data_IF_290709370532
#
_entry.id   IF_290709370532
#
_cell.length_a   1.000
_cell.length_b   1.000
_cell.length_c   1.000
_cell.angle_alpha   90.00
_cell.angle_beta   90.00
_cell.angle_gamma   90.00
#
_symmetry.space_group_name_H-M   'P 1'
#
loop_
_entity.id
_entity.type
_entity.pdbx_description
1 polymer ?
#
# COMPACT_ATOMS: atom_id res chain seq x y z
N UNK A 1 -3.64 4.87 -2.36
CA UNK A 1 -2.99 5.33 -3.36
C UNK A 1 -2.44 4.86 -3.84
N UNK A 2 -1.06 4.05 -3.95
CA UNK A 2 -0.23 3.34 -4.17
C UNK A 2 -0.45 1.64 -4.07
N UNK A 3 -1.27 1.33 -3.60
CA UNK A 3 -2.08 -0.10 -3.91
C UNK A 3 -2.94 -0.21 -5.55
N UNK A 4 -3.38 0.84 -5.40
CA UNK A 4 -4.42 1.35 -6.43
C UNK A 4 -3.63 1.02 -8.14
N UNK A 5 -2.34 2.63 -7.85
CA UNK A 5 -1.95 2.69 -8.99
C UNK A 5 -0.91 1.61 -9.56
N UNK A 6 -0.21 1.12 -8.16
CA UNK A 6 0.46 -0.19 -8.64
C UNK A 6 0.17 -1.62 -9.09
N UNK A 7 -1.26 -1.75 -8.92
CA UNK A 7 -2.31 -2.90 -9.02
C UNK A 7 -1.22 -3.96 -7.76
N UNK A 8 -0.94 -3.83 -6.19
CA UNK A 8 -0.43 -4.36 -5.51
C UNK A 8 -0.91 -4.20 -3.98
N UNK A 9 -1.04 -5.36 -2.91
CA UNK A 9 -1.19 -5.01 -1.89
C UNK A 9 -0.35 -4.43 -1.23
N UNK A 10 -0.34 -3.43 -0.49
CA UNK A 10 0.73 -2.28 0.32
C UNK A 10 0.32 -2.98 1.88
N UNK A 11 1.55 -3.07 2.32
CA UNK A 11 1.12 -3.44 4.14
C UNK A 11 1.76 -2.24 4.88
N UNK A 12 1.40 -1.34 5.63
CA UNK A 12 1.76 -0.46 6.66
C UNK A 12 1.82 -0.60 7.64
N UNK A 13 3.28 -0.73 8.48
CA UNK A 13 3.37 -1.19 9.74
C UNK A 13 4.52 -0.35 10.76
N UNK A 14 3.52 1.07 12.13
CA UNK A 14 4.29 2.01 12.72
C UNK A 14 4.54 1.77 13.63
N UNK A 15 5.39 2.32 14.51
CA UNK A 15 5.41 2.04 15.94
C UNK A 15 4.55 3.56 16.42
N UNK A 16 4.30 3.08 17.53
CA UNK A 16 3.12 3.79 18.11
C UNK A 16 3.60 3.63 19.71
N UNK A 17 3.41 5.14 20.76
CA UNK A 17 4.00 5.64 22.07
C UNK A 17 5.33 6.03 21.66
N UNK A 18 5.78 5.98 22.94
CA UNK A 18 7.18 7.00 23.13
C UNK A 18 7.63 6.04 23.99
N UNK A 19 9.52 6.33 24.10
CA UNK A 19 9.99 6.38 24.77
C UNK A 19 11.12 6.87 25.52
N UNK A 20 11.55 6.87 26.64
CA UNK A 20 11.81 8.30 27.16
C UNK A 20 13.66 7.89 27.36
N UNK A 21 14.20 9.01 27.47
CA UNK A 21 15.28 8.90 27.31
C UNK A 21 15.97 8.46 26.72
N UNK A 22 15.53 8.22 24.82
CA UNK A 22 16.05 7.75 23.95
C UNK A 22 16.25 8.95 22.65
N UNK A 23 17.03 9.07 22.56
CA UNK A 23 17.36 9.96 21.21
C UNK A 23 16.78 9.74 20.02
N UNK A 24 15.28 10.63 19.26
CA UNK A 24 15.05 10.52 18.15
C UNK A 24 13.31 9.54 18.55
N UNK A 25 13.07 9.18 19.93
CA UNK A 25 11.44 8.68 20.02
C UNK A 25 11.28 9.08 20.83
N UNK A 26 10.50 10.29 20.62
CA UNK A 26 10.16 11.19 21.30
C UNK A 26 8.26 11.36 21.44
N UNK A 27 8.12 10.92 20.10
CA UNK A 27 6.50 10.66 20.57
C UNK A 27 6.36 9.83 18.76
N UNK A 28 5.72 8.56 18.63
CA UNK A 28 5.08 7.90 17.63
C UNK A 28 4.27 7.42 17.43
N UNK A 29 3.69 7.99 16.38
CA UNK A 29 2.13 8.04 16.47
C UNK A 29 1.57 7.20 15.12
N UNK A 30 1.11 6.04 14.79
CA UNK A 30 1.08 5.06 13.63
C UNK A 30 -0.07 4.52 13.31
N UNK A 31 -0.91 4.06 12.73
CA UNK A 31 -2.08 3.40 12.25
C UNK A 31 -1.55 2.30 11.43
N UNK A 32 -1.50 1.04 11.08
CA UNK A 32 -1.27 -0.16 10.63
C UNK A 32 -2.24 -0.84 10.02
N UNK A 33 -1.74 -0.43 8.68
CA UNK A 33 -3.08 -1.49 7.61
C UNK A 33 -2.88 -1.98 6.41
N UNK A 34 -3.63 -2.95 5.80
CA UNK A 34 -3.37 -3.62 4.93
C UNK A 34 -4.25 -3.45 3.82
N UNK A 35 -3.74 -2.95 2.71
CA UNK A 35 -4.28 -1.88 1.90
C UNK A 35 -4.76 -2.86 0.30
N UNK A 36 -5.34 -3.13 -0.22
CA UNK A 36 -5.52 -3.90 -1.44
C UNK A 36 -6.13 -2.57 -2.37
N UNK A 37 -5.76 -3.24 -4.20
CA UNK A 37 -6.19 -2.04 -5.08
C UNK A 37 -7.65 -2.06 -5.07
N UNK A 38 -8.40 -1.60 -6.16
CA UNK A 38 -8.91 -0.99 -6.31
C UNK A 38 -10.20 -1.95 -7.80
N UNK A 39 -10.81 -2.91 -7.31
CA UNK A 39 -11.51 -3.73 -8.79
C UNK A 39 -12.39 -4.84 -7.76
N UNK A 40 -13.20 -5.27 -8.46
CA UNK A 40 -14.56 -5.98 -7.98
C UNK A 40 -13.93 -7.49 -7.02
N UNK A 41 -12.75 -7.63 -7.04
CA UNK A 41 -12.31 -9.30 -6.16
C UNK A 41 -11.93 -8.56 -4.52
N UNK A 42 -11.49 -7.10 -4.70
CA UNK A 42 -10.80 -6.75 -3.39
C UNK A 42 -11.73 -5.99 -2.54
N UNK A 43 -11.13 -5.92 -1.33
CA UNK A 43 -11.72 -4.85 -0.70
C UNK A 43 -12.73 -3.55 -0.91
N UNK A 44 -13.91 -3.56 -0.94
CA UNK A 44 -14.45 -2.41 -1.15
C UNK A 44 -14.55 -1.04 -1.19
N UNK A 45 -13.59 -0.60 0.28
CA UNK A 45 -12.64 0.39 0.67
C UNK A 45 -11.59 0.63 0.24
N UNK A 46 -10.90 -0.73 -0.22
CA UNK A 46 -9.19 -0.86 -0.37
C UNK A 46 -8.29 -1.14 0.64
N UNK A 47 -9.39 -1.42 1.96
CA UNK A 47 -9.13 -1.87 3.11
C UNK A 47 -9.04 -3.33 3.86
N UNK A 48 -8.16 -4.17 3.81
CA UNK A 48 -8.21 -5.28 3.78
C UNK A 48 -8.73 -5.68 5.44
N UNK A 49 -7.43 -4.55 5.82
CA UNK A 49 -7.48 -4.73 7.95
C UNK A 49 -6.65 -3.28 7.95
N UNK A 50 -7.02 -3.16 8.82
CA UNK A 50 -6.99 -1.84 9.68
C UNK A 50 -6.57 -1.73 11.58
N UNK A 51 -5.88 -1.45 12.13
CA UNK A 51 -5.49 -1.31 13.49
C UNK A 51 -5.97 0.05 13.93
N UNK A 52 -6.47 0.43 15.13
CA UNK A 52 -7.25 1.54 15.51
C UNK A 52 -5.66 2.30 16.21
N UNK A 53 -6.05 3.59 15.70
CA UNK A 53 -4.53 4.81 15.53
C UNK A 53 -4.23 4.76 17.08
N UNK A 54 -2.86 4.95 17.07
CA UNK A 54 -2.02 4.84 18.14
C UNK A 54 -2.30 3.33 19.37
N UNK A 55 -2.47 2.09 18.94
CA UNK A 55 -2.68 1.17 19.69
C UNK A 55 -1.69 -0.10 19.26
N UNK A 56 -0.91 -0.23 20.30
CA UNK A 56 -0.56 -1.71 19.83
C UNK A 56 -1.38 -2.63 19.54
N UNK A 57 -1.68 -3.40 18.58
CA UNK A 57 -2.42 -4.20 17.49
C UNK A 57 -1.95 -4.90 16.58
N UNK A 58 -2.51 -5.91 16.36
CA UNK A 58 -1.96 -7.09 15.21
C UNK A 58 -3.08 -6.91 14.10
N UNK A 59 -2.85 -6.43 12.75
CA UNK A 59 -3.97 -6.35 11.82
C UNK A 59 -3.55 -7.82 10.91
N UNK A 60 -4.90 -8.69 10.69
CA UNK A 60 -4.78 -9.66 9.68
C UNK A 60 -5.64 -9.73 8.45
N UNK A 61 -5.40 -10.02 7.76
CA UNK A 61 -5.93 -10.02 6.41
C UNK A 61 -5.53 -11.48 5.06
N UNK A 62 -6.54 -12.19 4.82
CA UNK A 62 -6.33 -13.06 3.72
C UNK A 62 -6.11 -12.19 2.22
N UNK A 63 -5.09 -12.78 1.60
CA UNK A 63 -5.18 -11.69 0.23
C UNK A 63 -4.78 -13.17 -0.70
N UNK A 64 -5.34 -12.49 -1.67
CA UNK A 64 -5.15 -13.33 -3.02
C UNK A 64 -3.80 -12.88 -4.10
N UNK A 65 -3.18 -14.14 -4.36
CA UNK A 65 -2.39 -13.37 -5.54
C UNK A 65 -2.82 -13.37 -6.72
N UNK A 66 -4.05 -14.69 -6.91
CA UNK A 66 -4.45 -15.19 -8.16
C UNK A 66 -5.43 -14.26 -8.77
N UNK A 67 -6.26 -12.81 -7.71
CA UNK A 67 -6.98 -12.09 -8.00
C UNK A 67 -5.59 -11.14 -8.06
N UNK A 68 -4.96 -10.57 -7.72
CA UNK A 68 -3.95 -9.31 -8.06
C UNK A 68 -3.63 -9.87 -9.61
N UNK A 69 -3.44 -10.79 -10.04
CA UNK A 69 -2.94 -11.36 -11.55
C UNK A 69 -3.48 -11.43 -12.79
N UNK A 70 -4.48 -11.87 -11.99
CA UNK A 70 -6.27 -11.16 -12.67
C UNK A 70 -6.36 -10.07 -13.06
N UNK A 71 -6.63 -9.52 -12.04
CA UNK A 71 -6.93 -7.81 -12.18
C UNK A 71 -5.57 -6.63 -12.92
N UNK A 72 -4.22 -7.42 -12.74
CA UNK A 72 -3.26 -6.83 -13.97
C UNK A 72 -3.82 -7.33 -15.32
N UNK A 73 -4.23 -8.74 -15.53
CA UNK A 73 -4.30 -9.07 -16.90
C UNK A 73 -5.68 -8.59 -17.57
N UNK A 74 -6.37 -8.52 -16.89
CA UNK A 74 -8.29 -8.28 -17.17
C UNK A 74 -8.99 -7.72 -16.50
N UNK A 75 -8.25 -6.35 -15.37
CA UNK A 75 -9.12 -6.09 -14.44
C UNK A 75 -9.62 -4.95 -15.38
N UNK A 76 -10.76 -4.24 -14.27
CA UNK A 76 -11.57 -3.27 -15.54
C UNK A 76 -10.27 -1.67 -15.52
N UNK A 77 -9.54 -1.61 -14.79
CA UNK A 77 -8.45 -1.21 -15.31
C UNK A 77 -6.82 -1.47 -15.51
N UNK A 78 -6.28 -1.10 -16.24
CA UNK A 78 -4.86 -1.65 -16.87
C UNK A 78 -3.12 -0.93 -16.56
N UNK A 79 -3.19 0.06 -15.15
CA UNK A 79 -2.60 0.62 -15.27
C UNK A 79 -0.91 0.57 -15.50
N UNK A 80 -0.56 -0.66 -15.23
CA UNK A 80 0.84 -1.29 -16.04
C UNK A 80 1.00 -1.42 -17.41
N UNK A 81 -0.24 -2.16 -18.17
CA UNK A 81 -0.51 -1.93 -19.53
C UNK A 81 -0.42 -0.74 -19.89
N UNK A 82 -0.88 0.14 -19.52
CA UNK A 82 -1.25 1.32 -19.98
C UNK A 82 -0.53 2.61 -20.15
N UNK A 83 0.69 1.93 -19.49
CA UNK A 83 1.83 3.35 -19.41
C UNK A 83 2.54 3.67 -20.85
N UNK A 84 2.68 5.12 -20.38
CA UNK A 84 2.89 6.02 -21.66
C UNK A 84 4.44 6.17 -21.07
N UNK A 85 5.46 4.88 -21.22
CA UNK A 85 7.00 4.96 -21.62
C UNK A 85 7.17 6.42 -22.41
N UNK A 86 6.76 6.73 -23.22
CA UNK A 86 7.04 7.55 -24.49
C UNK A 86 6.71 9.35 -23.96
N UNK A 87 6.11 9.05 -23.38
CA UNK A 87 5.72 10.59 -22.80
C UNK A 87 6.66 11.07 -21.29
N UNK A 88 6.68 10.02 -20.57
CA UNK A 88 7.54 10.05 -19.25
C UNK A 88 9.09 9.09 -18.92
N UNK A 89 9.72 9.11 -20.29
CA UNK A 89 10.87 8.69 -20.08
C UNK A 89 11.73 9.57 -19.52
N UNK A 90 12.61 9.42 -18.74
CA UNK A 90 13.91 10.21 -18.10
C UNK A 90 15.31 10.50 -18.66
N UNK A 91 15.49 10.75 -19.15
CA UNK A 91 17.58 10.79 -19.39
C UNK A 91 18.00 11.74 -18.80
N UNK A 92 18.71 11.11 -17.71
CA UNK A 92 19.98 11.76 -16.71
C UNK A 92 21.02 12.44 -17.70
N UNK A 93 20.63 13.68 -17.13
CA UNK A 93 22.02 14.65 -17.54
C UNK A 93 23.42 13.89 -17.03
N UNK A 94 24.37 13.65 -17.35
CA UNK A 94 25.56 13.51 -17.34
C UNK A 94 26.21 14.75 -16.56
N UNK A 95 26.69 15.03 -15.58
CA UNK A 95 26.88 15.71 -14.70
C UNK A 95 28.86 16.62 -15.28
#
# INVERSE_FOLDING_TARGET
ARAVENQCYVVTSGVVGNIPNVENMDVHYAESAILTPSDFAFARDGVAADTAPNTETIAIADLSLDDLLTSRRSGVVQNLHDRRFDLYRVTWREK
#
